data_IF_522907139884
#
_entry.id   IF_522907139884
#
_cell.length_a   1.000
_cell.length_b   1.000
_cell.length_c   1.000
_cell.angle_alpha   90.00
_cell.angle_beta   90.00
_cell.angle_gamma   90.00
#
_symmetry.space_group_name_H-M   'P 1'
#
loop_
_entity.id
_entity.type
_entity.pdbx_description
1 polymer ?
#
# COMPACT_ATOMS: atom_id res chain seq x y z
N UNK A 1 33.28 -12.69 15.11
CA UNK A 1 32.35 -11.07 15.53
C UNK A 1 32.62 -10.18 14.42
N UNK A 2 31.68 -9.80 13.11
CA UNK A 2 32.16 -8.86 12.15
C UNK A 2 30.64 -7.81 12.86
N UNK A 3 31.06 -6.90 12.84
CA UNK A 3 30.38 -5.28 12.92
C UNK A 3 29.17 -5.12 12.51
N UNK A 4 28.30 -4.37 12.66
CA UNK A 4 26.90 -3.76 12.87
C UNK A 4 27.19 -3.15 11.71
N UNK A 5 26.11 -3.32 11.07
CA UNK A 5 26.14 -1.73 9.57
C UNK A 5 24.76 -0.91 10.01
N UNK A 6 24.99 -0.22 10.44
CA UNK A 6 24.49 1.60 10.08
C UNK A 6 23.17 1.42 9.61
N UNK A 7 22.01 2.36 10.58
CA UNK A 7 21.18 2.73 10.93
C UNK A 7 21.54 3.81 9.92
N UNK A 8 20.60 3.59 8.23
CA UNK A 8 20.45 5.38 7.58
C UNK A 8 19.35 5.60 8.04
N UNK A 9 19.94 7.14 8.16
CA UNK A 9 18.55 7.81 8.72
C UNK A 9 17.78 8.24 7.11
N UNK A 10 16.65 7.98 7.79
CA UNK A 10 15.48 8.25 6.43
C UNK A 10 15.12 10.12 6.55
N UNK A 11 16.48 10.14 5.09
CA UNK A 11 16.38 11.53 4.93
C UNK A 11 14.97 11.72 4.04
N UNK A 12 13.98 12.99 4.62
CA UNK A 12 12.66 13.35 3.60
C UNK A 12 13.40 14.09 3.01
N UNK A 13 13.35 13.86 1.61
CA UNK A 13 13.39 14.05 0.12
C UNK A 13 12.53 15.16 0.24
N UNK A 14 12.78 16.85 0.52
CA UNK A 14 11.70 17.50 -0.30
C UNK A 14 12.79 18.08 -1.21
N UNK A 15 11.84 17.31 -2.56
CA UNK A 15 12.02 17.52 -4.04
C UNK A 15 11.69 19.01 -4.26
N UNK A 16 12.92 19.25 -5.05
CA UNK A 16 12.97 20.51 -5.62
C UNK A 16 13.10 20.83 -6.96
N UNK A 17 12.06 21.07 -7.53
CA UNK A 17 11.81 21.04 -9.21
C UNK A 17 12.05 22.29 -9.85
N UNK A 18 13.21 22.50 -10.90
CA UNK A 18 13.54 23.48 -11.69
C UNK A 18 12.62 24.22 -12.74
N UNK A 19 11.64 23.26 -12.69
CA UNK A 19 10.52 24.08 -14.22
C UNK A 19 9.49 24.29 -12.92
N UNK A 20 8.80 23.97 -12.05
CA UNK A 20 7.82 23.99 -11.01
C UNK A 20 7.77 24.94 -9.93
N UNK A 21 7.19 25.97 -9.47
CA UNK A 21 6.97 26.27 -8.43
C UNK A 21 7.08 25.43 -7.04
N UNK A 22 7.10 25.88 -5.86
CA UNK A 22 7.45 24.94 -4.62
C UNK A 22 5.80 24.79 -4.23
N UNK A 23 5.98 23.46 -4.40
CA UNK A 23 4.64 22.90 -3.57
C UNK A 23 4.07 23.54 -2.33
N UNK A 24 4.77 23.69 -1.36
CA UNK A 24 4.38 24.12 -0.05
C UNK A 24 3.79 25.57 -0.59
N UNK A 25 2.07 26.02 -1.01
CA UNK A 25 2.41 27.64 -1.05
C UNK A 25 1.68 27.91 0.35
N UNK A 26 2.55 28.56 1.54
CA UNK A 26 1.90 28.79 2.58
C UNK A 26 0.29 29.18 2.77
N UNK A 27 0.19 30.98 1.64
CA UNK A 27 -1.12 31.25 1.13
C UNK A 27 -2.27 30.37 1.04
N UNK A 28 -2.19 29.34 0.65
CA UNK A 28 -2.98 27.86 -0.47
C UNK A 28 -3.00 26.84 0.91
N UNK A 29 -2.63 26.69 2.26
CA UNK A 29 -2.40 25.97 2.85
C UNK A 29 -3.92 25.58 3.41
N UNK A 30 -4.43 26.93 3.90
CA UNK A 30 -6.06 26.77 4.61
C UNK A 30 -6.92 26.11 3.42
N UNK A 31 -7.09 26.87 2.42
CA UNK A 31 -7.72 26.02 1.03
C UNK A 31 -7.41 24.67 1.01
N UNK A 32 -6.46 24.40 0.96
CA UNK A 32 -6.14 22.53 1.34
C UNK A 32 -6.11 21.92 2.07
N UNK A 33 -5.81 22.53 3.76
CA UNK A 33 -6.37 22.17 5.03
C UNK A 33 -7.97 21.60 5.08
N UNK A 34 -8.31 22.68 4.47
CA UNK A 34 -9.78 22.76 4.72
C UNK A 34 -10.52 21.64 3.55
N UNK A 35 -10.30 21.78 2.77
CA UNK A 35 -10.58 20.97 1.49
C UNK A 35 -10.50 19.50 2.24
N UNK A 36 -9.51 19.06 2.44
CA UNK A 36 -9.06 17.92 3.28
C UNK A 36 -9.92 17.20 4.60
N UNK A 37 -10.29 18.19 5.59
CA UNK A 37 -11.30 18.76 6.31
C UNK A 37 -12.22 18.07 5.99
N UNK A 38 -13.08 19.07 5.18
CA UNK A 38 -14.18 18.23 4.16
C UNK A 38 -14.42 17.01 3.82
N UNK A 39 -13.40 16.44 3.54
CA UNK A 39 -13.15 14.86 2.95
C UNK A 39 -13.17 13.79 3.68
N UNK A 40 -12.67 14.37 4.57
CA UNK A 40 -12.41 12.91 5.80
C UNK A 40 -12.93 13.60 7.15
N UNK A 41 -14.55 14.30 7.00
CA UNK A 41 -14.82 14.94 7.94
C UNK A 41 -16.10 13.74 8.55
N UNK A 42 -15.86 12.69 7.80
CA UNK A 42 -16.87 11.32 7.77
C UNK A 42 -15.89 10.18 7.92
N UNK A 43 -14.63 10.04 8.07
CA UNK A 43 -13.21 9.10 8.59
C UNK A 43 -12.98 9.12 9.86
N UNK A 44 -12.98 7.80 9.99
CA UNK A 44 -12.58 7.40 11.20
C UNK A 44 -11.13 7.08 11.05
N UNK A 45 -10.32 7.40 11.76
CA UNK A 45 -8.53 7.41 11.76
C UNK A 45 -8.34 6.66 12.77
N UNK A 46 -7.65 5.04 12.24
CA UNK A 46 -7.13 4.48 13.56
C UNK A 46 -5.69 4.07 13.53
N UNK A 47 -5.23 4.13 14.73
CA UNK A 47 -3.62 3.81 15.34
C UNK A 47 -3.66 2.50 15.85
N UNK A 48 -3.94 1.56 14.98
CA UNK A 48 -4.35 0.05 15.34
C UNK A 48 -3.58 -1.21 14.72
N UNK A 49 -3.24 -2.41 15.25
CA UNK A 49 -2.63 -3.01 14.30
C UNK A 49 -3.72 -3.70 13.26
N UNK A 50 -2.86 -3.71 12.04
CA UNK A 50 -4.18 -3.67 10.62
C UNK A 50 -5.33 -4.88 10.94
N UNK A 51 -4.66 -6.04 11.30
CA UNK A 51 -5.98 -6.83 11.78
C UNK A 51 -6.74 -6.98 12.66
N UNK A 52 -6.34 -6.28 13.79
CA UNK A 52 -7.54 -6.04 14.85
C UNK A 52 -8.22 -4.57 13.96
N UNK A 53 -7.54 -3.78 13.50
CA UNK A 53 -8.57 -3.09 12.55
C UNK A 53 -9.64 -3.97 11.83
N UNK A 54 -9.38 -4.82 11.29
CA UNK A 54 -10.47 -5.85 10.10
C UNK A 54 -11.56 -6.31 11.01
N UNK A 55 -10.88 -7.12 12.10
CA UNK A 55 -12.01 -7.37 12.89
C UNK A 55 -12.99 -6.46 13.48
N UNK A 56 -12.57 -5.37 13.79
CA UNK A 56 -13.08 -4.25 14.57
C UNK A 56 -14.29 -3.95 13.81
N UNK A 57 -13.97 -3.98 12.64
CA UNK A 57 -15.19 -3.51 11.45
C UNK A 57 -15.92 -4.44 10.82
N UNK A 58 -15.68 -6.18 10.93
CA UNK A 58 -15.84 -7.08 9.98
C UNK A 58 -17.23 -7.14 10.29
N UNK A 59 -18.11 -6.23 9.38
CA UNK A 59 -19.77 -6.83 9.37
C UNK A 59 -20.15 -7.14 7.61
N UNK A 60 -21.13 -7.87 7.18
CA UNK A 60 -21.80 -7.89 5.85
C UNK A 60 -21.52 -7.22 4.87
N UNK A 61 -21.62 -5.85 5.10
CA UNK A 61 -22.02 -4.60 4.24
C UNK A 61 -20.04 -4.19 4.39
N UNK A 62 -19.18 -4.53 4.77
CA UNK A 62 -18.11 -4.16 4.64
C UNK A 62 -17.42 -3.94 3.65
N UNK A 63 -16.58 -3.25 3.11
CA UNK A 63 -15.40 -3.40 1.99
C UNK A 63 -14.03 -3.20 2.72
N UNK A 64 -13.54 -3.66 3.11
CA UNK A 64 -11.71 -3.99 3.21
C UNK A 64 -11.23 -4.07 1.79
N UNK A 65 -10.46 -2.26 1.83
CA UNK A 65 -9.51 -2.22 0.68
C UNK A 65 -7.78 -2.46 1.22
N UNK A 66 -7.30 -3.00 0.78
CA UNK A 66 -5.65 -3.69 1.79
C UNK A 66 -4.63 -3.66 1.24
N UNK A 67 -3.92 -2.94 1.05
CA UNK A 67 -2.59 -2.59 0.11
C UNK A 67 -1.72 -2.57 1.11
N UNK A 68 -0.86 -3.69 1.47
CA UNK A 68 0.16 -3.89 2.37
C UNK A 68 1.28 -3.66 1.09
N UNK A 69 2.96 -3.43 1.77
CA UNK A 69 4.17 -3.28 1.32
C UNK A 69 4.05 -4.25 0.27
N UNK A 70 4.81 -4.00 -0.69
CA UNK A 70 4.89 -4.55 -1.82
C UNK A 70 6.11 -5.45 -1.55
N UNK A 71 5.94 -6.80 -1.75
CA UNK A 71 7.25 -8.02 -1.67
C UNK A 71 8.43 -7.67 -2.57
N UNK A 72 9.61 -7.61 -1.69
CA UNK A 72 10.67 -7.29 -2.11
C UNK A 72 11.31 -6.27 -3.27
N UNK A 73 10.35 -5.25 -2.88
CA UNK A 73 10.18 -3.44 -3.09
C UNK A 73 11.24 -2.75 -1.98
N UNK A 74 12.40 -2.30 -1.90
CA UNK A 74 13.04 -1.54 -0.92
C UNK A 74 12.10 0.00 -1.01
N UNK A 75 11.15 0.22 -0.01
CA UNK A 75 10.77 1.36 0.15
C UNK A 75 9.51 1.85 1.86
N UNK A 76 9.28 0.63 2.44
CA UNK A 76 8.38 0.93 3.17
C UNK A 76 8.69 0.99 4.66
N UNK A 77 10.42 0.45 4.88
CA UNK A 77 11.17 0.74 6.13
C UNK A 77 10.31 0.48 7.32
N UNK A 78 9.66 -0.95 7.13
CA UNK A 78 9.01 -1.52 7.92
C UNK A 78 8.83 -3.41 7.45
N UNK A 79 9.55 -4.20 8.62
CA UNK A 79 9.18 -5.53 7.94
C UNK A 79 7.90 -6.41 7.94
N UNK A 80 7.29 -6.33 6.75
CA UNK A 80 6.03 -6.75 6.55
C UNK A 80 6.41 -7.91 5.71
N UNK A 81 7.16 -9.21 6.51
CA UNK A 81 7.05 -10.83 6.35
C UNK A 81 6.05 -11.48 5.64
N UNK A 82 6.49 -12.52 4.69
CA UNK A 82 5.31 -13.28 4.35
C UNK A 82 3.94 -14.25 4.90
N UNK A 83 4.87 -14.19 6.00
CA UNK A 83 3.56 -14.75 6.85
C UNK A 83 2.58 -13.57 7.24
N UNK A 84 2.75 -12.33 7.23
CA UNK A 84 1.62 -11.25 7.31
C UNK A 84 0.81 -11.66 6.04
N UNK A 85 0.97 -11.51 4.92
CA UNK A 85 -0.02 -12.01 3.50
C UNK A 85 -0.59 -13.35 3.77
N UNK A 86 -0.03 -14.64 3.88
CA UNK A 86 -0.72 -15.22 4.46
C UNK A 86 -2.28 -14.95 5.52
N UNK A 87 -1.57 -14.67 6.75
CA UNK A 87 -2.90 -14.10 7.51
C UNK A 87 -3.59 -13.37 6.51
N UNK A 88 -3.49 -12.53 5.71
CA UNK A 88 -4.05 -11.49 5.22
C UNK A 88 -5.28 -12.31 4.40
N UNK A 89 -4.78 -13.31 3.60
CA UNK A 89 -5.31 -14.50 2.95
C UNK A 89 -6.44 -15.40 3.40
N UNK A 90 -5.84 -15.59 4.81
CA UNK A 90 -6.53 -16.61 5.96
C UNK A 90 -7.85 -15.45 6.37
N UNK A 91 -7.71 -14.09 6.54
CA UNK A 91 -8.94 -13.27 6.45
C UNK A 91 -10.16 -12.93 5.97
N UNK A 92 -8.91 -12.94 4.55
CA UNK A 92 -9.85 -13.07 3.33
C UNK A 92 -11.01 -14.32 2.99
N UNK A 93 -10.56 -14.77 3.59
CA UNK A 93 -11.40 -16.48 3.38
C UNK A 93 -12.50 -16.17 4.65
N UNK A 94 -12.52 -15.68 5.46
CA UNK A 94 -12.98 -15.98 7.13
C UNK A 94 -13.69 -14.39 7.34
N UNK A 95 -13.90 -13.77 6.72
CA UNK A 95 -14.32 -12.06 7.38
C UNK A 95 -15.57 -12.47 6.52
N UNK A 96 -17.21 -11.72 7.29
CA UNK A 96 -17.94 -11.64 7.30
C UNK A 96 -18.58 -10.50 5.73
N UNK A 97 -17.18 -9.29 5.76
CA UNK A 97 -17.37 -8.67 4.80
C UNK A 97 -16.70 -8.90 3.55
N UNK A 98 -16.38 -8.35 2.94
CA UNK A 98 -15.53 -8.27 1.49
C UNK A 98 -13.74 -7.19 1.67
N UNK A 99 -13.15 -8.19 0.81
CA UNK A 99 -11.65 -7.70 0.88
C UNK A 99 -11.45 -7.66 -0.20
N UNK A 100 -10.74 -6.43 -1.01
CA UNK A 100 -10.01 -6.04 -1.90
C UNK A 100 -7.99 -5.88 -1.91
N UNK A 101 -7.45 -6.69 -2.33
CA UNK A 101 -6.05 -6.90 -1.74
C UNK A 101 -5.29 -7.17 -3.33
N UNK A 102 -4.28 -5.38 -3.24
CA UNK A 102 -3.07 -5.26 -3.99
C UNK A 102 -2.18 -5.71 -3.76
N UNK A 103 -1.22 -6.32 -4.97
CA UNK A 103 0.47 -6.47 -4.45
C UNK A 103 0.82 -7.30 -5.71
N UNK A 104 2.08 -7.22 -5.81
CA UNK A 104 2.74 -7.64 -7.22
C UNK A 104 2.36 -8.62 -7.62
N UNK A 105 2.33 -9.03 -8.55
CA UNK A 105 2.43 -10.14 -9.45
C UNK A 105 3.83 -11.03 -9.34
N UNK A 106 4.07 -12.03 -7.95
CA UNK A 106 4.93 -12.68 -8.18
C UNK A 106 4.03 -14.27 -7.66
N UNK A 107 5.24 -15.32 -7.75
CA UNK A 107 5.18 -16.74 -7.17
C UNK A 107 4.49 -16.41 -6.04
N UNK A 108 5.33 -16.44 -4.80
CA UNK A 108 5.13 -16.14 -3.38
C UNK A 108 3.31 -15.01 -3.31
N UNK A 109 2.87 -14.37 -3.75
CA UNK A 109 1.58 -14.03 -3.56
C UNK A 109 0.56 -14.65 -3.76
N UNK A 110 0.96 -15.52 -5.39
CA UNK A 110 -0.04 -16.35 -5.88
C UNK A 110 0.25 -17.82 -5.31
N UNK A 111 0.66 -18.14 -4.50
CA UNK A 111 1.09 -19.32 -3.57
C UNK A 111 0.06 -18.75 -2.34
N UNK A 112 0.73 -17.86 -1.83
CA UNK A 112 -0.01 -17.01 -0.27
C UNK A 112 -1.70 -17.07 0.10
N UNK A 113 -2.20 -16.12 -1.58
CA UNK A 113 -3.14 -16.28 -2.21
C UNK A 113 -4.33 -17.01 -2.35
N UNK A 114 -3.53 -18.69 -2.89
CA UNK A 114 -4.26 -19.64 -3.50
C UNK A 114 -5.59 -19.89 -3.03
N UNK A 115 -6.39 -20.40 -3.71
CA UNK A 115 -7.87 -20.71 -2.98
C UNK A 115 -8.79 -19.35 -3.31
N UNK A 116 -8.05 -18.25 -3.51
CA UNK A 116 -8.77 -16.98 -3.96
C UNK A 116 -9.21 -16.35 -5.44
N UNK A 117 -9.79 -15.63 -6.07
CA UNK A 117 -10.69 -14.57 -7.23
C UNK A 117 -9.33 -14.08 -6.93
N UNK A 118 -8.26 -14.18 -8.32
CA UNK A 118 -7.37 -13.48 -8.72
C UNK A 118 -7.23 -13.03 -10.28
N UNK A 119 -7.29 -11.76 -10.47
CA UNK A 119 -6.81 -10.80 -11.51
C UNK A 119 -5.91 -10.31 -11.77
N UNK A 120 -5.07 -9.88 -13.19
CA UNK A 120 -3.70 -9.43 -13.26
C UNK A 120 -4.20 -7.90 -13.54
N UNK A 121 -3.49 -7.31 -13.51
CA UNK A 121 -3.39 -5.95 -13.93
C UNK A 121 -1.78 -5.22 -14.55
N UNK A 122 -1.96 -5.09 -15.50
CA UNK A 122 -0.68 -4.73 -16.17
C UNK A 122 -0.34 -2.93 -15.78
N UNK A 123 0.83 -3.07 -15.12
CA UNK A 123 1.29 -1.39 -14.81
C UNK A 123 2.39 -0.96 -15.83
N UNK A 124 1.95 0.21 -16.14
CA UNK A 124 2.96 0.97 -17.19
C UNK A 124 4.16 1.65 -15.76
N UNK A 125 4.62 1.46 -15.54
CA UNK A 125 5.61 2.50 -14.65
C UNK A 125 6.09 3.42 -15.70
N UNK A 126 6.26 5.00 -15.49
CA UNK A 126 6.75 5.52 -15.98
C UNK A 126 7.27 6.41 -15.72
N UNK A 127 7.99 6.11 -14.55
CA UNK A 127 9.04 6.97 -13.28
C UNK A 127 10.63 6.77 -13.95
N UNK A 128 10.95 7.60 -14.75
CA UNK A 128 12.76 7.35 -15.14
C UNK A 128 12.44 8.22 -16.46
N UNK A 129 12.83 9.17 -16.44
CA UNK A 129 12.85 10.30 -17.45
C UNK A 129 14.65 9.44 -17.76
N UNK A 130 14.60 8.71 -19.06
CA UNK A 130 16.00 8.17 -19.06
C UNK A 130 15.57 7.00 -20.15
N UNK A 131 15.70 6.48 -20.81
CA UNK A 131 15.95 5.82 -22.04
C UNK A 131 16.28 4.08 -21.70
N UNK A 132 15.48 3.03 -21.46
CA UNK A 132 15.51 2.21 -21.65
C UNK A 132 14.20 0.95 -21.12
N UNK A 133 13.49 0.81 -21.96
CA UNK A 133 12.50 0.22 -21.84
C UNK A 133 11.89 0.23 -20.29
N UNK A 134 10.87 0.65 -20.29
CA UNK A 134 10.16 0.06 -18.82
C UNK A 134 9.87 -1.26 -18.37
N UNK A 135 10.32 -1.89 -16.99
CA UNK A 135 9.94 -2.95 -16.62
C UNK A 135 8.56 -3.05 -16.87
N UNK A 136 8.17 -3.69 -17.04
CA UNK A 136 6.97 -4.42 -17.20
C UNK A 136 6.59 -5.24 -15.99
N UNK A 137 5.76 -4.32 -15.29
CA UNK A 137 5.36 -4.79 -13.92
C UNK A 137 3.88 -4.96 -13.67
N UNK A 138 3.69 -6.61 -12.88
CA UNK A 138 2.22 -6.57 -13.14
C UNK A 138 1.93 -6.88 -11.58
N UNK A 139 0.57 -6.18 -11.39
CA UNK A 139 -0.19 -6.08 -10.03
C UNK A 139 -1.02 -7.22 -9.74
N UNK A 140 -1.24 -7.93 -9.04
CA UNK A 140 -2.48 -8.94 -8.26
C UNK A 140 -3.73 -8.32 -7.82
N UNK A 141 -4.78 -8.45 -8.30
CA UNK A 141 -5.91 -8.00 -7.57
C UNK A 141 -6.51 -9.10 -7.09
N UNK A 142 -6.68 -9.61 -6.11
CA UNK A 142 -7.21 -10.60 -5.20
C UNK A 142 -8.45 -10.24 -4.25
N UNK A 143 -9.63 -11.01 -4.28
CA UNK A 143 -11.08 -10.79 -4.22
C UNK A 143 -11.45 -12.27 -3.26
N UNK A 144 -12.28 -11.46 -2.04
CA UNK A 144 -13.07 -13.33 -1.38
C UNK A 144 -14.38 -13.21 -2.01
N UNK A 145 -14.87 -12.59 -3.04
CA UNK A 145 -15.90 -13.02 -4.03
C UNK A 145 -15.82 -13.39 -5.12
#
# INVERSE_FOLDING_TARGET
MPPNPQTIPVSQTFGTATTSPPKLNLLRLEEDLSAAHLRLSRTYVEHLDWATCVAKYDRPHTLFYCDPPYWGTEGYGVDFGLEQYNRLAELAKSIKGKMLISVNDIAEMRTAFAGLSMETVDITYTVGGGRKGGAKRRELIIRNW
#
